data_IF_725704182400
#
_entry.id   IF_725704182400
#
_cell.length_a   1.000
_cell.length_b   1.000
_cell.length_c   1.000
_cell.angle_alpha   90.00
_cell.angle_beta   90.00
_cell.angle_gamma   90.00
#
_symmetry.space_group_name_H-M   'P 1'
#
loop_
_entity.id
_entity.type
_entity.pdbx_description
1 polymer ?
#
# COMPACT_ATOMS: atom_id res chain seq x y z
N UNK A 1 38.75 51.10 -36.14
CA UNK A 1 39.32 49.82 -35.71
C UNK A 1 40.67 49.28 -35.23
N UNK A 2 40.67 48.88 -34.14
CA UNK A 2 41.95 48.18 -33.51
C UNK A 2 41.79 46.73 -33.30
N UNK A 3 43.25 46.09 -33.87
CA UNK A 3 43.16 44.63 -33.90
C UNK A 3 43.66 44.28 -32.22
N UNK A 4 42.63 43.67 -31.84
CA UNK A 4 43.46 43.11 -30.58
C UNK A 4 44.06 42.01 -30.67
N UNK A 5 45.11 41.34 -30.12
CA UNK A 5 46.08 39.90 -30.90
C UNK A 5 46.08 38.81 -29.52
N UNK A 6 45.54 37.91 -30.08
CA UNK A 6 44.95 36.55 -29.47
C UNK A 6 46.28 35.88 -28.52
N UNK A 7 45.40 35.61 -27.56
CA UNK A 7 47.30 35.20 -26.67
C UNK A 7 47.62 33.23 -27.26
N UNK A 8 48.89 33.48 -27.57
CA UNK A 8 49.23 32.22 -27.34
C UNK A 8 49.88 31.44 -26.52
N UNK A 9 49.05 30.07 -26.37
CA UNK A 9 48.79 29.28 -25.37
C UNK A 9 49.98 28.06 -25.86
N UNK A 10 51.19 28.59 -24.59
CA UNK A 10 52.47 27.20 -24.93
C UNK A 10 52.67 26.21 -24.40
N UNK A 11 52.37 25.29 -24.70
CA UNK A 11 52.34 23.50 -24.29
C UNK A 11 53.61 23.50 -23.35
N UNK A 12 53.15 22.93 -22.36
CA UNK A 12 53.73 22.42 -21.07
C UNK A 12 54.90 20.75 -21.53
N UNK A 13 55.92 20.08 -21.31
CA UNK A 13 56.11 18.89 -21.87
C UNK A 13 55.47 18.13 -20.95
N UNK A 14 55.23 16.85 -21.19
CA UNK A 14 54.31 15.95 -20.27
C UNK A 14 55.55 14.90 -19.94
N UNK A 15 54.90 14.58 -17.95
CA UNK A 15 55.56 14.01 -17.32
C UNK A 15 56.26 12.34 -17.52
N UNK A 16 57.15 11.83 -17.31
CA UNK A 16 56.99 10.60 -18.03
C UNK A 16 56.51 9.37 -16.75
N UNK A 17 56.05 8.50 -17.08
CA UNK A 17 55.65 7.42 -16.15
C UNK A 17 56.00 6.84 -15.36
N UNK A 18 55.54 7.19 -13.93
CA UNK A 18 56.54 6.15 -13.07
C UNK A 18 56.18 4.99 -13.01
N UNK A 19 56.80 4.18 -12.98
CA UNK A 19 55.95 2.53 -12.83
C UNK A 19 55.55 2.09 -11.27
N UNK A 20 54.78 2.92 -10.40
CA UNK A 20 53.96 1.79 -9.19
C UNK A 20 53.55 0.33 -9.46
N UNK A 21 53.97 -0.30 -9.01
CA UNK A 21 53.31 -1.94 -8.74
C UNK A 21 51.64 -1.40 -8.53
N UNK A 22 50.76 -2.04 -9.48
CA UNK A 22 49.52 -2.12 -9.15
C UNK A 22 48.96 -3.47 -8.33
N UNK A 23 48.51 -3.42 -6.92
CA UNK A 23 48.15 -4.24 -6.27
C UNK A 23 46.83 -4.83 -6.97
N UNK A 24 46.68 -5.59 -6.93
CA UNK A 24 45.23 -6.26 -7.66
C UNK A 24 44.04 -6.20 -6.57
N UNK A 25 42.79 -6.14 -6.85
CA UNK A 25 42.26 -5.88 -5.86
C UNK A 25 41.86 -7.46 -5.46
N UNK A 26 41.95 -7.85 -4.15
CA UNK A 26 41.47 -9.03 -3.53
C UNK A 26 40.34 -9.08 -3.76
N UNK A 27 39.49 -10.43 -4.28
CA UNK A 27 38.26 -10.20 -4.76
C UNK A 27 37.99 -10.54 -2.92
N UNK A 28 37.14 -10.01 -2.93
CA UNK A 28 35.63 -9.81 -1.82
C UNK A 28 35.16 -11.11 -1.82
N UNK A 29 34.73 -12.46 -1.43
CA UNK A 29 33.66 -13.51 -1.42
C UNK A 29 32.55 -12.59 -1.29
N UNK A 30 31.63 -12.88 -2.47
CA UNK A 30 30.40 -12.39 -2.29
C UNK A 30 29.55 -13.79 -1.35
N UNK A 31 28.73 -12.99 -0.28
CA UNK A 31 27.76 -14.00 0.70
C UNK A 31 27.13 -14.45 0.10
N UNK A 32 27.02 -15.80 -0.71
CA UNK A 32 25.95 -16.77 -0.98
C UNK A 32 24.62 -16.27 -0.31
N UNK A 33 23.70 -15.71 -0.71
CA UNK A 33 22.54 -15.68 -0.46
C UNK A 33 21.87 -16.91 0.35
N UNK A 34 21.59 -17.54 1.17
CA UNK A 34 21.10 -18.92 1.65
C UNK A 34 19.04 -18.92 1.55
N UNK A 35 19.40 -19.88 0.87
CA UNK A 35 17.78 -19.99 0.02
C UNK A 35 16.89 -19.91 0.94
N UNK A 36 15.71 -18.66 0.66
CA UNK A 36 14.70 -18.76 1.41
C UNK A 36 13.57 -20.18 1.38
N UNK A 37 13.43 -20.35 2.71
CA UNK A 37 12.64 -21.86 2.66
C UNK A 37 11.45 -21.47 1.77
N UNK A 38 11.22 -22.54 0.75
CA UNK A 38 10.34 -22.51 -0.39
C UNK A 38 9.29 -23.04 0.49
N UNK A 39 8.05 -22.02 1.10
CA UNK A 39 6.97 -22.41 1.64
C UNK A 39 5.84 -22.97 0.76
N UNK A 40 5.89 -24.86 1.43
CA UNK A 40 4.53 -25.14 0.00
C UNK A 40 3.24 -24.47 0.67
N UNK A 41 2.47 -24.36 -0.23
CA UNK A 41 1.13 -23.73 0.06
C UNK A 41 0.17 -25.09 0.81
N UNK A 42 -0.49 -24.89 1.89
CA UNK A 42 -1.20 -25.91 2.77
C UNK A 42 -2.19 -26.02 1.44
N UNK A 43 -2.68 -27.33 1.29
CA UNK A 43 -3.72 -27.41 -0.06
C UNK A 43 -4.80 -27.21 0.61
N UNK A 44 -5.49 -26.09 -0.51
CA UNK A 44 -6.96 -25.93 -0.06
C UNK A 44 -7.53 -27.05 -0.14
N UNK A 45 -8.73 -27.13 1.35
CA UNK A 45 -8.97 -28.30 1.86
C UNK A 45 -10.47 -28.52 0.50
N UNK A 46 -10.42 -29.79 -0.18
CA UNK A 46 -11.28 -30.27 -1.09
C UNK A 46 -12.94 -29.33 -1.08
N UNK A 47 -13.70 -29.72 -0.32
CA UNK A 47 -14.56 -28.90 0.09
C UNK A 47 -14.92 -27.95 1.55
N UNK A 48 -14.49 -26.27 1.65
CA UNK A 48 -14.61 -25.81 2.47
C UNK A 48 -16.16 -25.83 2.97
N UNK A 49 -16.03 -26.37 4.20
CA UNK A 49 -17.38 -26.06 4.70
C UNK A 49 -17.91 -24.79 5.21
N UNK A 50 -18.27 -23.90 4.82
CA UNK A 50 -18.81 -21.96 4.84
C UNK A 50 -19.66 -22.91 5.91
N UNK A 51 -19.71 -22.11 7.00
CA UNK A 51 -20.06 -22.03 8.35
C UNK A 51 -20.58 -20.55 8.91
N UNK A 52 -21.38 -20.36 8.99
CA UNK A 52 -21.56 -18.51 9.88
C UNK A 52 -20.07 -18.19 10.67
N UNK A 53 -20.01 -16.94 10.71
CA UNK A 53 -19.14 -16.57 11.46
C UNK A 53 -19.50 -16.91 12.74
N UNK A 54 -18.41 -17.35 13.74
CA UNK A 54 -18.57 -18.05 15.09
C UNK A 54 -18.81 -17.34 15.98
N UNK A 55 -19.72 -17.46 17.11
CA UNK A 55 -20.57 -16.35 18.03
C UNK A 55 -18.84 -15.93 18.87
N UNK A 56 -18.90 -14.61 19.02
CA UNK A 56 -17.66 -13.95 19.85
C UNK A 56 -16.83 -13.33 18.59
N UNK A 57 -16.64 -13.64 17.88
CA UNK A 57 -15.95 -13.09 16.69
C UNK A 57 -16.63 -11.61 16.01
N UNK A 58 -17.62 -11.50 16.37
CA UNK A 58 -18.43 -10.15 15.77
C UNK A 58 -18.96 -8.82 17.56
N UNK A 59 -18.38 -9.62 18.33
CA UNK A 59 -18.94 -9.25 19.70
C UNK A 59 -17.63 -7.86 19.99
N UNK A 60 -18.20 -6.99 20.42
CA UNK A 60 -17.51 -5.52 20.33
C UNK A 60 -17.13 -5.66 21.94
N UNK A 61 -16.20 -6.21 21.84
CA UNK A 61 -15.11 -6.67 22.92
C UNK A 61 -14.08 -5.52 23.50
N UNK A 62 -14.42 -4.40 24.09
CA UNK A 62 -13.38 -3.56 24.32
C UNK A 62 -11.60 -4.01 25.02
N UNK A 63 -12.10 -4.93 25.64
CA UNK A 63 -10.47 -5.76 25.49
C UNK A 63 -9.26 -6.12 24.62
N UNK A 64 -9.98 -6.35 23.41
CA UNK A 64 -9.58 -6.52 22.31
C UNK A 64 -9.37 -4.99 21.15
N UNK A 65 -9.90 -4.46 21.43
CA UNK A 65 -10.18 -3.31 20.90
C UNK A 65 -9.05 -2.87 20.13
N UNK A 66 -8.65 -2.61 18.65
CA UNK A 66 -7.34 -1.38 18.66
C UNK A 66 -7.73 -0.21 17.86
N UNK A 67 -7.28 0.21 17.41
CA UNK A 67 -7.91 1.51 16.62
C UNK A 67 -8.60 1.88 15.16
N UNK A 68 -9.34 2.64 14.60
CA UNK A 68 -9.67 2.15 13.51
C UNK A 68 -9.42 4.15 12.72
N UNK A 69 -8.75 4.19 11.83
CA UNK A 69 -8.36 5.32 10.89
C UNK A 69 -8.59 5.66 9.93
N UNK A 70 -9.27 7.07 9.48
CA UNK A 70 -9.26 7.34 7.84
C UNK A 70 -7.64 7.67 7.68
N UNK A 71 -7.34 7.50 6.88
CA UNK A 71 -6.40 7.69 6.05
C UNK A 71 -6.03 8.02 4.92
N UNK A 72 -6.09 9.13 4.23
CA UNK A 72 -6.04 10.30 3.46
C UNK A 72 -4.58 10.49 2.80
N UNK A 73 -4.89 10.47 1.33
CA UNK A 73 -3.46 10.21 0.74
C UNK A 73 -4.14 10.89 -0.84
N UNK A 74 -3.44 11.10 -1.72
CA UNK A 74 -3.47 12.28 -3.05
C UNK A 74 -3.01 11.03 -4.08
N UNK A 75 -3.95 11.62 -5.16
CA UNK A 75 -3.83 9.82 -6.27
C UNK A 75 -3.86 10.77 -7.44
N UNK A 76 -3.08 10.16 -8.63
CA UNK A 76 -3.49 10.68 -9.90
C UNK A 76 -4.26 9.30 -10.85
N UNK A 77 -4.47 8.41 -9.85
CA UNK A 77 -4.91 7.00 -10.60
C UNK A 77 -6.13 6.89 -10.74
N UNK A 78 -7.26 7.63 -11.37
CA UNK A 78 -8.90 7.59 -11.52
C UNK A 78 -9.18 8.07 -13.14
N UNK A 79 -10.33 8.18 -13.25
CA UNK A 79 -10.93 8.30 -14.28
C UNK A 79 -11.65 9.35 -14.21
N UNK A 80 -11.26 10.32 -15.40
CA UNK A 80 -12.16 11.98 -15.46
C UNK A 80 -12.58 12.14 -17.12
N UNK A 81 -13.71 12.51 -16.91
CA UNK A 81 -14.30 12.77 -18.91
C UNK A 81 -12.98 14.01 -19.04
N UNK A 82 -12.80 14.82 -18.09
CA UNK A 82 -11.27 15.59 -18.53
C UNK A 82 -10.22 15.37 -18.75
N UNK A 83 -9.57 15.23 -20.02
CA UNK A 83 -7.78 14.52 -20.21
C UNK A 83 -6.95 15.61 -19.80
N UNK A 84 -7.38 16.56 -19.20
CA UNK A 84 -6.27 17.72 -18.55
C UNK A 84 -6.15 17.47 -17.27
N UNK A 85 -7.40 17.27 -16.40
CA UNK A 85 -7.53 16.75 -15.45
C UNK A 85 -6.83 15.61 -14.77
N UNK A 86 -6.52 14.76 -15.79
CA UNK A 86 -6.26 13.08 -15.30
C UNK A 86 -4.49 13.27 -14.60
N UNK A 87 -4.10 14.19 -14.69
CA UNK A 87 -2.75 14.32 -14.00
C UNK A 87 -2.49 15.28 -12.78
N UNK A 88 -4.19 15.74 -12.65
CA UNK A 88 -4.15 17.00 -11.42
C UNK A 88 -4.22 15.73 -10.16
N UNK A 89 -3.50 15.86 -9.11
CA UNK A 89 -3.88 15.12 -7.91
C UNK A 89 -4.87 15.54 -7.36
N UNK A 90 -5.96 14.77 -6.70
CA UNK A 90 -6.98 14.06 -6.23
C UNK A 90 -6.81 13.48 -4.97
N UNK A 91 -7.91 14.17 -3.71
CA UNK A 91 -7.47 13.61 -2.45
C UNK A 91 -8.76 12.23 -2.24
N UNK A 92 -8.07 11.00 -1.70
CA UNK A 92 -8.83 9.91 -1.76
C UNK A 92 -8.59 9.41 0.00
N UNK A 93 -9.02 8.55 0.21
CA UNK A 93 -8.81 7.98 1.66
C UNK A 93 -9.17 5.90 1.47
N UNK A 94 -8.71 5.59 2.48
CA UNK A 94 -8.61 4.27 3.46
C UNK A 94 -9.13 4.15 4.42
N UNK A 95 -10.20 3.47 5.12
CA UNK A 95 -10.00 3.32 6.27
C UNK A 95 -8.92 1.99 6.79
N UNK A 96 -7.92 2.28 8.07
CA UNK A 96 -7.08 1.51 8.17
C UNK A 96 -7.63 0.94 9.69
N UNK A 97 -7.40 -0.53 9.84
CA UNK A 97 -8.07 -1.10 11.34
C UNK A 97 -6.64 -1.45 11.61
N UNK A 98 -6.05 -1.11 12.92
CA UNK A 98 -5.05 -1.07 13.12
C UNK A 98 -5.48 -2.05 14.43
N UNK A 99 -4.25 -3.35 14.95
CA UNK A 99 -4.46 -3.87 16.17
C UNK A 99 -4.11 -3.80 17.44
N UNK A 100 -4.61 -3.82 18.29
CA UNK A 100 -4.75 -3.36 19.63
C UNK A 100 -2.75 -3.29 19.94
N UNK A 101 -2.51 -2.56 20.51
CA UNK A 101 -1.09 -2.39 20.71
C UNK A 101 0.18 -2.21 19.72
N UNK A 102 -1.14 -1.75 18.99
CA UNK A 102 0.13 -1.02 17.51
C UNK A 102 0.87 -0.16 18.28
N UNK A 103 2.35 -0.50 17.06
CA UNK A 103 3.26 0.18 17.37
C UNK A 103 4.36 0.31 15.59
N UNK A 104 4.67 1.77 15.61
CA UNK A 104 5.43 2.11 14.79
C UNK A 104 6.93 1.24 14.45
N UNK A 105 7.45 1.08 15.40
CA UNK A 105 9.05 0.02 15.28
C UNK A 105 8.14 -1.39 15.53
N UNK A 106 7.03 -2.37 14.96
CA UNK A 106 6.74 -3.15 14.47
C UNK A 106 6.59 -3.67 13.47
N UNK A 107 6.92 -4.66 12.59
CA UNK A 107 6.28 -4.75 11.00
C UNK A 107 5.00 -5.78 10.99
N UNK A 108 4.13 -5.45 10.43
CA UNK A 108 2.77 -6.07 10.22
C UNK A 108 2.29 -6.44 8.54
N UNK A 109 1.76 -7.47 8.78
CA UNK A 109 1.50 -7.80 7.42
C UNK A 109 0.25 -7.13 7.51
N UNK A 110 0.25 -6.64 6.15
CA UNK A 110 -1.10 -5.46 5.39
C UNK A 110 -2.09 -6.33 4.77
N UNK A 111 -3.37 -6.23 5.03
CA UNK A 111 -4.57 -7.04 4.53
C UNK A 111 -5.01 -5.73 3.71
N UNK A 112 -5.50 -5.67 2.91
CA UNK A 112 -6.33 -5.15 1.90
C UNK A 112 -7.34 -5.44 1.56
N UNK A 113 -9.07 -4.98 1.72
CA UNK A 113 -10.18 -5.52 1.68
C UNK A 113 -10.84 -4.33 1.33
N UNK A 114 -11.44 -4.73 -0.25
CA UNK A 114 -12.24 -4.26 -1.19
C UNK A 114 -13.29 -4.11 -0.56
N UNK A 115 -14.22 -2.99 -0.52
CA UNK A 115 -15.90 -3.12 -0.43
C UNK A 115 -16.48 -3.00 -1.97
N UNK A 116 -17.54 -3.70 -1.69
CA UNK A 116 -18.11 -3.99 -3.24
C UNK A 116 -18.81 -2.58 -3.59
N UNK A 117 -19.93 -2.70 -5.09
CA UNK A 117 -20.43 -1.51 -5.99
C UNK A 117 -21.40 -0.92 -5.04
N UNK A 118 -21.52 0.17 -4.68
CA UNK A 118 -22.39 1.10 -4.07
C UNK A 118 -22.16 0.99 -2.98
N UNK A 119 -20.79 1.12 -2.48
CA UNK A 119 -20.44 0.51 -0.86
C UNK A 119 -19.52 1.45 -0.42
N UNK A 120 -18.88 1.19 0.59
CA UNK A 120 -17.97 2.76 0.85
C UNK A 120 -16.98 1.46 2.54
N UNK A 121 -15.58 2.06 2.18
CA UNK A 121 -14.91 2.14 3.30
C UNK A 121 -15.55 2.30 4.98
N UNK A 122 -16.14 3.03 5.27
CA UNK A 122 -16.93 3.48 6.53
C UNK A 122 -17.91 2.06 6.99
N UNK A 123 -17.84 1.97 5.61
CA UNK A 123 -19.29 0.40 5.96
C UNK A 123 -18.98 -0.87 6.14
N UNK A 124 -17.63 -1.10 5.83
CA UNK A 124 -17.08 -2.24 6.52
C UNK A 124 -16.61 -2.06 7.96
N UNK A 125 -15.97 -1.19 8.55
CA UNK A 125 -15.94 -0.68 9.37
C UNK A 125 -16.81 -0.33 10.65
N UNK A 126 -18.25 -0.38 10.14
CA UNK A 126 -19.11 -0.20 10.91
C UNK A 126 -20.26 1.13 11.29
N UNK A 127 -19.20 2.21 10.56
CA UNK A 127 -19.57 3.83 10.48
C UNK A 127 -20.07 4.22 9.00
N UNK A 128 -20.64 3.30 8.25
CA UNK A 128 -21.48 3.29 6.98
C UNK A 128 -23.18 3.80 7.56
N UNK A 129 -23.62 4.11 6.02
CA UNK A 129 -25.07 4.44 5.91
C UNK A 129 -25.73 3.29 6.21
N UNK A 130 -25.29 2.41 6.75
CA UNK A 130 -25.92 1.14 7.20
C UNK A 130 -25.04 0.58 8.82
N UNK A 131 -25.91 1.28 9.31
CA UNK A 131 -25.41 1.06 10.63
C UNK A 131 -24.96 -0.13 11.30
N UNK A 132 -25.13 -1.07 10.97
CA UNK A 132 -25.34 -2.14 11.38
C UNK A 132 -24.01 -2.87 10.59
N UNK A 133 -23.17 -2.34 9.64
CA UNK A 133 -22.44 -2.79 8.52
C UNK A 133 -21.45 -3.70 9.52
N UNK A 134 -20.61 -4.56 8.36
CA UNK A 134 -20.36 -5.81 8.68
C UNK A 134 -18.94 -6.02 9.61
N UNK A 135 -19.16 -4.72 10.37
CA UNK A 135 -18.11 -3.86 11.55
C UNK A 135 -17.02 -5.20 11.81
N UNK A 136 -16.06 -5.31 10.44
CA UNK A 136 -15.07 -6.23 10.21
C UNK A 136 -14.09 -6.27 11.25
N UNK A 137 -13.85 -5.06 11.70
CA UNK A 137 -12.91 -4.91 12.94
C UNK A 137 -13.41 -5.50 14.21
N UNK A 138 -14.04 -5.54 14.35
CA UNK A 138 -14.26 -6.61 16.13
C UNK A 138 -14.27 -7.96 14.95
N UNK A 139 -14.52 -8.51 13.99
CA UNK A 139 -13.87 -9.97 13.72
C UNK A 139 -12.41 -9.96 13.81
N UNK A 140 -11.40 -9.03 13.11
CA UNK A 140 -10.14 -8.90 13.20
C UNK A 140 -9.59 -8.77 14.29
N UNK A 141 -10.04 -8.33 15.08
CA UNK A 141 -9.66 -7.89 16.49
C UNK A 141 -9.51 -9.74 17.46
N UNK A 142 -10.34 -9.73 17.71
CA UNK A 142 -11.16 -11.12 18.19
C UNK A 142 -10.51 -12.33 17.87
N UNK A 143 -10.24 -12.15 16.24
CA UNK A 143 -9.67 -13.35 15.80
C UNK A 143 -8.04 -13.29 16.23
N UNK A 144 -7.74 -11.82 16.35
CA UNK A 144 -6.08 -12.09 16.71
C UNK A 144 -5.91 -12.39 18.44
N UNK A 145 -6.90 -11.80 18.70
CA UNK A 145 -6.81 -11.97 20.90
C UNK A 145 -7.08 -13.11 20.80
N UNK A 146 -7.98 -14.51 19.86
CA UNK A 146 -8.05 -15.73 20.02
C UNK A 146 -6.70 -16.64 19.64
N UNK A 147 -5.99 -16.04 18.92
CA UNK A 147 -4.62 -16.39 18.53
C UNK A 147 -5.00 -17.27 17.03
N UNK A 148 -6.00 -17.12 16.51
CA UNK A 148 -6.61 -17.44 14.96
C UNK A 148 -5.75 -16.77 14.10
N UNK A 149 -5.72 -15.49 14.22
CA UNK A 149 -4.36 -14.34 13.11
C UNK A 149 -3.62 -13.89 13.68
N UNK A 150 -2.34 -14.27 13.49
CA UNK A 150 -1.62 -13.21 13.33
C UNK A 150 -1.70 -11.31 14.05
N UNK A 151 -1.33 -10.62 14.84
CA UNK A 151 -1.09 -9.18 14.55
C UNK A 151 -1.33 -8.76 12.79
N UNK A 152 -1.96 -8.07 12.34
CA UNK A 152 -2.14 -7.14 11.08
C UNK A 152 -3.00 -6.16 10.93
N UNK A 153 -2.41 -5.69 10.13
CA UNK A 153 -3.49 -3.95 9.73
C UNK A 153 -3.90 -4.30 8.47
N UNK A 154 -5.01 -4.00 8.76
CA UNK A 154 -6.46 -4.07 7.59
C UNK A 154 -7.11 -2.63 7.05
N UNK A 155 -6.78 -2.81 5.91
CA UNK A 155 -6.89 -1.38 5.01
C UNK A 155 -7.99 -1.57 4.43
N UNK A 156 -9.14 -0.94 4.40
CA UNK A 156 -10.67 -0.58 3.09
C UNK A 156 -10.44 0.67 2.48
N UNK A 157 -9.38 0.51 1.56
CA UNK A 157 -9.47 1.19 0.51
C UNK A 157 -11.07 1.74 -0.46
N UNK A 158 -11.39 2.94 -0.51
CA UNK A 158 -12.08 3.41 -1.27
C UNK A 158 -12.15 2.74 -2.49
N UNK A 159 -12.66 1.89 -3.52
CA UNK A 159 -12.58 1.39 -4.22
C UNK A 159 -13.08 2.02 -5.71
N UNK A 160 -13.90 2.81 -5.89
CA UNK A 160 -14.49 4.19 -6.52
C UNK A 160 -13.24 5.28 -7.34
N UNK A 161 -12.67 4.73 -8.21
CA UNK A 161 -11.43 5.95 -8.74
C UNK A 161 -12.29 7.42 -9.61
N UNK A 162 -13.13 7.65 -9.14
CA UNK A 162 -13.41 8.71 -10.10
C UNK A 162 -12.69 10.32 -9.49
N UNK A 163 -13.44 10.85 -10.41
CA UNK A 163 -12.10 12.38 -10.19
C UNK A 163 -13.09 13.36 -8.93
N UNK A 164 -13.39 12.73 -7.99
CA UNK A 164 -14.36 12.85 -6.83
C UNK A 164 -13.78 12.66 -5.59
N UNK A 165 -12.64 11.81 -5.72
CA UNK A 165 -12.02 11.02 -4.62
C UNK A 165 -12.88 10.03 -3.69
N UNK A 166 -13.95 9.84 -3.80
CA UNK A 166 -15.14 9.19 -3.22
C UNK A 166 -16.17 7.95 -3.44
N UNK A 167 -16.54 7.64 -2.56
CA UNK A 167 -17.51 6.30 -3.30
C UNK A 167 -19.00 7.30 -3.74
N UNK A 168 -19.26 5.82 -4.85
CA UNK A 168 -20.25 6.42 -5.45
C UNK A 168 -21.65 5.20 -5.18
N UNK A 169 -22.99 5.93 -4.96
CA UNK A 169 -23.96 4.61 -5.01
C UNK A 169 -24.44 4.68 -6.54
N UNK A 170 -24.09 4.86 -7.61
CA UNK A 170 -24.48 4.58 -8.94
C UNK A 170 -24.08 3.55 -9.12
N UNK A 171 -25.13 2.85 -9.80
CA UNK A 171 -24.82 1.34 -10.80
C UNK A 171 -24.85 1.29 -12.29
N UNK A 172 -24.63 2.57 -12.57
CA UNK A 172 -24.48 2.55 -14.16
C UNK A 172 -23.49 2.60 -14.90
N UNK A 173 -23.25 2.02 -16.51
CA UNK A 173 -22.14 1.44 -16.67
C UNK A 173 -20.92 2.80 -16.32
N UNK A 174 -21.04 3.81 -16.44
CA UNK A 174 -20.22 5.18 -16.00
C UNK A 174 -19.40 5.05 -14.80
N UNK A 175 -20.25 4.46 -14.01
CA UNK A 175 -19.51 4.50 -12.34
C UNK A 175 -18.67 3.09 -12.16
N UNK A 176 -19.61 1.84 -12.76
CA UNK A 176 -18.52 0.71 -12.92
C UNK A 176 -17.49 0.73 -13.49
N UNK A 177 -16.95 1.76 -14.26
CA UNK A 177 -15.61 1.93 -15.28
C UNK A 177 -14.65 2.38 -13.84
N UNK A 178 -15.00 3.24 -12.59
CA UNK A 178 -14.43 3.91 -12.32
C UNK A 178 -13.51 2.82 -10.99
N UNK A 179 -13.92 1.28 -11.23
CA UNK A 179 -12.92 0.47 -10.25
C UNK A 179 -12.41 -0.78 -11.32
N UNK A 180 -12.48 -0.31 -12.64
CA UNK A 180 -11.50 -0.66 -13.17
C UNK A 180 -10.03 -0.36 -12.94
N UNK A 181 -9.99 1.05 -12.12
CA UNK A 181 -8.74 1.47 -12.18
C UNK A 181 -7.86 1.28 -11.03
N UNK A 182 -8.86 0.80 -9.71
CA UNK A 182 -8.39 0.39 -8.65
C UNK A 182 -6.95 -0.24 -8.34
N UNK A 183 -6.85 -0.85 -8.98
CA UNK A 183 -5.54 -1.88 -9.31
C UNK A 183 -4.40 -0.61 -9.56
N UNK A 184 -4.59 0.09 -10.17
CA UNK A 184 -3.73 1.31 -10.59
C UNK A 184 -3.19 2.32 -9.25
N UNK A 185 -4.39 2.61 -8.51
CA UNK A 185 -4.36 3.44 -7.22
C UNK A 185 -3.69 2.60 -6.11
N UNK A 186 -4.35 1.56 -6.10
CA UNK A 186 -3.98 0.38 -4.85
C UNK A 186 -2.42 -0.08 -4.91
N UNK A 187 -1.84 -0.37 -6.20
CA UNK A 187 -0.61 -0.77 -5.81
C UNK A 187 0.57 0.30 -6.44
N UNK A 188 0.20 1.40 -7.06
CA UNK A 188 1.19 2.86 -7.19
C UNK A 188 1.18 3.43 -6.60
N UNK A 189 -0.18 3.75 -5.29
CA UNK A 189 -0.17 5.06 -4.85
C UNK A 189 -0.79 4.29 -2.91
N UNK A 190 -1.99 3.58 -2.86
CA UNK A 190 -1.95 3.60 -1.47
C UNK A 190 -0.98 2.78 -0.95
N UNK A 191 -0.42 1.43 -1.38
CA UNK A 191 0.35 0.67 -0.83
C UNK A 191 1.77 1.22 -0.36
N UNK A 192 2.27 1.97 -1.29
CA UNK A 192 3.40 2.62 -0.94
C UNK A 192 3.13 3.63 0.29
N UNK A 193 2.08 4.10 -0.02
CA UNK A 193 1.93 5.23 1.32
C UNK A 193 1.70 4.45 2.60
N UNK A 194 0.84 3.50 2.94
CA UNK A 194 0.41 2.57 3.86
C UNK A 194 1.50 2.00 4.48
N UNK A 195 2.50 1.71 3.41
CA UNK A 195 4.13 0.77 4.18
C UNK A 195 4.78 2.15 4.82
N UNK A 196 4.82 3.03 4.07
CA UNK A 196 5.31 4.26 4.60
C UNK A 196 4.79 4.95 6.06
N UNK A 197 3.58 4.85 6.10
CA UNK A 197 3.02 5.39 7.33
C UNK A 197 3.18 4.34 8.69
N UNK A 198 3.10 3.27 8.43
CA UNK A 198 2.61 1.98 9.09
C UNK A 198 3.37 0.66 9.24
N UNK A 199 4.49 0.59 8.32
CA UNK A 199 5.21 -0.23 8.44
C UNK A 199 6.88 0.16 8.88
#
# INVERSE_FOLDING_TARGET
ALNTPTPVVTATPAASPSNEPTTEPTATATATATPTPKVTPTPFPENPEFSNIPKGYTAKNPANKGEVERFEYESTEYISDDESAKKTPIDRYAMVVLPKDYSKTKKYPVVYMLHGLSDTPESMVGNGILNDGACTQYVVWNAIANGDVKECIVVYPCVCCNEEGKSSFNTDAKTASYYDYIINDLTKVLMPAINKEYS
#
